data_IF_177527157823
#
_entry.id   IF_177527157823
#
_cell.length_a   1.000
_cell.length_b   1.000
_cell.length_c   1.000
_cell.angle_alpha   90.00
_cell.angle_beta   90.00
_cell.angle_gamma   90.00
#
_symmetry.space_group_name_H-M   'P 1'
#
loop_
_entity.id
_entity.type
_entity.pdbx_description
1 polymer ?
#
# COMPACT_ATOMS: atom_id res chain seq x y z
N UNK A 1 8.98 -7.87 2.70
CA UNK A 1 10.21 -7.56 2.39
C UNK A 1 10.21 -6.17 0.93
N UNK A 2 10.83 -5.31 0.65
CA UNK A 2 10.80 -4.03 0.14
C UNK A 2 12.17 -4.16 -0.66
N UNK A 3 12.10 -4.06 -2.04
CA UNK A 3 13.06 -4.04 -2.39
C UNK A 3 13.02 -2.96 -3.95
N UNK A 4 14.45 -2.04 -4.03
CA UNK A 4 14.49 -1.37 -4.73
C UNK A 4 15.45 -1.83 -6.25
N UNK A 5 15.21 -1.79 -7.19
CA UNK A 5 16.06 -2.37 -8.27
C UNK A 5 16.93 -1.29 -8.90
N UNK A 6 17.82 -1.49 -9.27
CA UNK A 6 18.60 -0.51 -9.85
C UNK A 6 17.87 0.52 -11.21
N UNK A 7 16.57 -0.06 -11.69
CA UNK A 7 15.78 0.49 -12.76
C UNK A 7 15.28 1.70 -12.46
N UNK A 8 14.95 1.50 -10.83
CA UNK A 8 14.27 2.45 -9.51
C UNK A 8 12.55 1.71 -9.51
N UNK A 9 12.82 0.55 -9.99
CA UNK A 9 11.50 0.28 -9.76
C UNK A 9 11.04 -0.74 -8.06
N UNK A 10 10.26 -0.06 -7.85
CA UNK A 10 10.15 -1.06 -6.49
C UNK A 10 8.91 -2.69 -6.14
N UNK A 11 9.63 -2.94 -5.30
CA UNK A 11 9.00 -4.50 -5.65
C UNK A 11 8.70 -4.71 -3.89
N UNK A 12 7.43 -5.22 -3.91
CA UNK A 12 6.96 -5.95 -2.41
C UNK A 12 6.71 -7.56 -2.36
N UNK A 13 7.61 -8.53 -1.65
CA UNK A 13 7.44 -9.29 -1.26
C UNK A 13 6.82 -10.01 -0.54
N UNK A 14 5.07 -10.45 -0.95
CA UNK A 14 4.04 -10.56 -0.03
C UNK A 14 4.02 -12.64 -0.46
N UNK A 15 4.58 -13.10 0.91
CA UNK A 15 4.52 -14.87 1.37
C UNK A 15 5.40 -15.14 -0.15
N UNK A 16 5.17 -15.73 -0.90
CA UNK A 16 5.68 -16.55 -2.19
C UNK A 16 5.31 -15.47 -3.54
N UNK A 17 4.82 -14.34 -3.61
CA UNK A 17 4.39 -13.12 -4.29
C UNK A 17 5.24 -12.19 -4.55
N UNK A 18 5.23 -11.80 -5.63
CA UNK A 18 6.32 -10.95 -6.25
C UNK A 18 5.01 -9.52 -6.42
N UNK A 19 4.99 -8.20 -6.18
CA UNK A 19 4.36 -7.54 -5.81
C UNK A 19 4.93 -6.18 -7.10
N UNK A 20 4.63 -5.70 -7.85
CA UNK A 20 5.21 -4.39 -8.33
C UNK A 20 4.83 -3.11 -7.56
N UNK A 21 5.55 -2.11 -6.94
CA UNK A 21 5.20 -0.95 -6.35
C UNK A 21 5.49 0.36 -7.45
N UNK A 22 4.66 1.13 -7.00
CA UNK A 22 4.32 2.22 -8.31
C UNK A 22 4.01 3.46 -7.42
N UNK A 23 3.72 4.71 -7.93
CA UNK A 23 3.82 5.33 -7.20
C UNK A 23 1.75 5.76 -7.93
N UNK A 24 0.67 5.59 -7.14
CA UNK A 24 -0.23 5.94 -7.46
C UNK A 24 -0.79 7.86 -7.81
N UNK A 25 -1.66 7.94 -8.55
CA UNK A 25 -2.02 9.53 -8.91
C UNK A 25 -1.78 10.65 -7.68
N UNK A 26 -0.97 11.21 -7.58
CA UNK A 26 -1.02 11.96 -7.25
C UNK A 26 -1.81 13.43 -6.33
N UNK A 27 -2.21 13.60 -4.93
CA UNK A 27 -3.46 14.19 -4.49
C UNK A 27 -3.27 15.05 -4.08
N UNK A 28 -3.83 16.42 -4.11
CA UNK A 28 -3.38 17.62 -4.43
C UNK A 28 -4.43 18.45 -3.14
N UNK A 29 -5.30 17.26 -2.38
CA UNK A 29 -6.07 17.74 -1.32
C UNK A 29 -5.39 17.07 -0.45
N UNK A 30 -6.24 17.64 0.76
CA UNK A 30 -6.04 17.30 2.56
C UNK A 30 -6.37 15.96 2.55
N UNK A 31 -5.45 14.96 2.92
CA UNK A 31 -6.17 13.22 3.40
C UNK A 31 -5.93 13.71 4.49
N UNK A 32 -6.74 13.13 6.23
CA UNK A 32 -6.50 13.08 7.42
C UNK A 32 -6.54 11.66 7.49
N UNK A 33 -5.53 10.89 8.15
CA UNK A 33 -5.17 9.87 8.71
C UNK A 33 -5.83 10.16 10.22
N UNK A 34 -7.18 9.21 10.20
CA UNK A 34 -7.69 9.28 11.95
C UNK A 34 -7.62 7.95 12.48
N UNK A 35 -7.69 7.82 13.29
CA UNK A 35 -8.42 6.64 14.43
C UNK A 35 -9.50 7.22 14.98
N UNK A 36 -10.03 6.07 15.04
CA UNK A 36 -11.46 5.98 16.32
C UNK A 36 -11.96 4.99 16.36
N UNK A 37 -11.53 5.08 18.39
CA UNK A 37 -11.96 4.00 19.15
C UNK A 37 -13.50 3.92 19.37
N UNK A 38 -14.28 2.79 19.22
CA UNK A 38 -15.81 2.87 19.68
C UNK A 38 -15.46 1.39 20.95
N UNK A 39 -15.35 2.59 21.61
CA UNK A 39 -15.87 1.51 23.09
C UNK A 39 -17.23 0.81 23.37
N UNK A 40 -17.64 0.12 24.75
CA UNK A 40 -18.81 0.14 25.30
C UNK A 40 -19.56 1.18 25.75
N UNK A 41 -18.95 2.60 26.22
CA UNK A 41 -19.51 3.89 26.30
C UNK A 41 -19.79 4.78 25.51
N UNK A 42 -21.21 5.26 25.81
CA UNK A 42 -21.62 6.27 24.85
C UNK A 42 -20.61 7.55 24.10
N UNK A 43 -19.04 7.36 24.29
CA UNK A 43 -18.42 8.45 23.93
C UNK A 43 -17.40 8.01 22.99
N UNK A 44 -17.33 7.77 21.87
CA UNK A 44 -16.35 7.59 20.71
C UNK A 44 -15.05 8.63 20.69
N UNK A 45 -13.73 8.04 20.85
CA UNK A 45 -12.69 8.23 20.66
C UNK A 45 -12.12 8.87 19.50
N UNK A 46 -12.09 9.90 19.00
CA UNK A 46 -11.47 10.54 17.87
C UNK A 46 -9.84 11.23 17.73
N UNK A 47 -8.68 10.52 16.77
CA UNK A 47 -7.70 10.89 17.23
C UNK A 47 -6.98 11.36 15.62
N UNK A 48 -6.13 12.95 15.31
CA UNK A 48 -5.60 12.58 14.26
C UNK A 48 -4.14 12.02 14.36
N UNK A 49 -3.78 11.14 13.40
CA UNK A 49 -2.66 10.77 13.65
C UNK A 49 -1.66 11.53 11.60
N UNK A 50 -2.36 12.15 11.89
CA UNK A 50 -1.54 12.92 10.66
C UNK A 50 -2.26 13.15 9.01
N UNK A 51 -1.23 13.24 8.29
CA UNK A 51 -1.23 13.47 6.70
C UNK A 51 -0.94 12.76 6.18
N UNK A 52 -1.47 11.80 5.23
CA UNK A 52 -1.54 11.43 3.96
C UNK A 52 -0.83 11.80 2.59
N UNK A 53 0.70 11.89 2.51
CA UNK A 53 1.58 12.16 1.63
C UNK A 53 1.21 11.77 -0.12
N UNK A 54 1.56 10.45 0.22
CA UNK A 54 1.82 9.72 -1.56
C UNK A 54 0.83 8.59 -1.56
N UNK A 55 0.67 8.06 -2.31
CA UNK A 55 -0.36 6.48 -2.66
C UNK A 55 0.64 5.82 -2.73
N UNK A 56 0.55 4.79 -2.55
CA UNK A 56 1.80 3.77 -3.46
C UNK A 56 0.59 2.90 -4.15
N UNK A 57 0.83 1.87 -5.37
CA UNK A 57 -0.21 1.17 -5.80
C UNK A 57 0.76 -0.40 -5.95
N UNK A 58 0.59 -1.29 -5.10
CA UNK A 58 0.70 -2.96 -5.24
C UNK A 58 -0.12 -3.36 -6.24
N UNK A 59 0.80 -4.03 -7.42
CA UNK A 59 -0.20 -4.85 -8.71
C UNK A 59 0.87 -6.26 -8.48
N UNK A 60 -0.10 -6.74 -8.68
CA UNK A 60 0.47 -8.76 -9.06
C UNK A 60 1.44 -8.52 -10.28
N UNK A 61 2.69 -8.79 -10.25
CA UNK A 61 3.37 -9.20 -11.74
C UNK A 61 2.89 -10.44 -12.12
N UNK A 62 1.88 -10.08 -13.31
CA UNK A 62 1.10 -11.40 -13.78
C UNK A 62 2.15 -12.04 -14.72
N UNK A 63 3.11 -11.58 -15.26
CA UNK A 63 3.59 -12.25 -15.92
C UNK A 63 4.55 -13.31 -15.60
N UNK A 64 5.22 -13.07 -14.60
CA UNK A 64 5.62 -14.05 -13.24
C UNK A 64 5.08 -15.56 -13.13
N UNK A 65 3.51 -14.40 -12.60
CA UNK A 65 2.69 -15.55 -11.87
C UNK A 65 2.07 -16.64 -13.23
N UNK A 66 1.58 -16.28 -14.80
CA UNK A 66 1.23 -17.16 -15.26
C UNK A 66 2.42 -17.82 -16.11
N UNK A 67 4.08 -18.14 -16.51
CA UNK A 67 4.91 -18.24 -16.46
C UNK A 67 5.24 -19.42 -15.46
N UNK A 68 5.06 -19.76 -14.30
CA UNK A 68 4.43 -20.74 -13.07
C UNK A 68 4.07 -21.76 -13.98
N UNK A 69 2.82 -21.62 -14.82
CA UNK A 69 1.57 -22.55 -15.29
C UNK A 69 2.23 -22.89 -16.65
N UNK A 70 2.89 -22.40 -17.46
CA UNK A 70 3.34 -23.16 -18.51
C UNK A 70 4.75 -23.55 -18.75
N UNK A 71 5.47 -24.29 -17.68
CA UNK A 71 6.14 -25.29 -17.74
C UNK A 71 5.15 -26.22 -17.13
#
# INVERSE_FOLDING_TARGET
MSLIHTSGQGQYLLGKVTLHVMMGTVCSFLQDLVAMGFGDSRMSEMTVLGYAECKLICSPNFESLLDHKHQ
#
